data_IF_644574942188
#
_entry.id   IF_644574942188
#
_cell.length_a   1.000
_cell.length_b   1.000
_cell.length_c   1.000
_cell.angle_alpha   90.00
_cell.angle_beta   90.00
_cell.angle_gamma   90.00
#
_symmetry.space_group_name_H-M   'P 1'
#
loop_
_entity.id
_entity.type
_entity.pdbx_description
1 polymer ?
#
# COMPACT_ATOMS: atom_id res chain seq x y z
N UNK A 1 13.78 29.54 5.78
CA UNK A 1 13.84 28.92 7.27
C UNK A 1 13.13 27.53 6.75
N UNK A 2 13.82 26.56 6.32
CA UNK A 2 12.90 25.73 6.29
C UNK A 2 13.32 24.75 7.57
N UNK A 3 11.83 24.39 8.63
CA UNK A 3 11.55 24.10 8.96
C UNK A 3 12.18 21.96 9.32
N UNK A 4 13.13 21.48 10.02
CA UNK A 4 13.64 20.07 9.80
C UNK A 4 12.14 19.42 10.25
N UNK A 5 11.75 18.60 9.22
CA UNK A 5 10.55 17.72 8.93
C UNK A 5 11.78 16.33 9.89
N UNK A 6 11.49 16.52 10.82
CA UNK A 6 12.34 15.01 11.47
C UNK A 6 11.05 13.97 11.11
N UNK A 7 11.62 13.38 9.61
CA UNK A 7 11.14 12.19 8.99
C UNK A 7 11.77 11.25 10.13
N UNK A 8 10.56 10.55 11.23
CA UNK A 8 10.91 10.11 11.87
C UNK A 8 10.97 7.97 11.40
N UNK A 9 12.22 8.47 10.91
CA UNK A 9 12.61 6.92 10.03
C UNK A 9 13.26 6.17 11.38
N UNK A 10 13.11 6.46 12.35
CA UNK A 10 13.43 5.48 13.51
C UNK A 10 12.21 4.49 14.67
N UNK A 11 11.84 3.64 13.76
CA UNK A 11 11.53 2.49 14.35
C UNK A 11 11.18 0.94 13.24
N UNK A 12 12.17 0.60 12.18
CA UNK A 12 11.65 -0.95 11.46
C UNK A 12 12.83 -1.50 11.72
N UNK A 13 13.32 -2.28 12.57
CA UNK A 13 14.40 -3.10 12.81
C UNK A 13 13.48 -4.24 14.23
N UNK A 14 12.08 -4.11 14.16
CA UNK A 14 12.12 -5.33 14.66
C UNK A 14 11.88 -6.72 13.90
N UNK A 15 12.94 -7.46 14.48
CA UNK A 15 13.65 -8.67 13.93
C UNK A 15 12.56 -9.70 14.34
N UNK A 16 11.38 -9.65 13.80
CA UNK A 16 10.19 -10.85 13.92
C UNK A 16 11.21 -12.01 13.54
N UNK A 17 11.83 -12.94 15.19
CA UNK A 17 11.50 -14.13 15.19
C UNK A 17 10.47 -14.51 15.07
N UNK A 18 9.82 -15.47 14.10
CA UNK A 18 8.37 -16.35 13.22
C UNK A 18 9.03 -17.10 14.16
N UNK A 19 8.98 -16.84 15.50
CA UNK A 19 7.93 -18.30 16.36
C UNK A 19 6.72 -18.53 15.69
N UNK A 20 7.15 -19.56 14.44
CA UNK A 20 5.42 -20.64 14.15
C UNK A 20 4.88 -20.71 15.15
N UNK A 21 3.59 -19.85 15.55
CA UNK A 21 2.51 -19.53 16.30
C UNK A 21 2.11 -20.95 15.69
N UNK A 22 1.89 -21.78 17.11
CA UNK A 22 1.11 -23.04 16.35
C UNK A 22 -0.43 -22.26 16.40
N UNK A 23 -1.31 -23.11 15.82
CA UNK A 23 -2.77 -22.52 16.16
C UNK A 23 -2.94 -22.20 17.19
N UNK A 24 -2.94 -20.86 17.94
CA UNK A 24 -3.56 -21.16 19.38
C UNK A 24 -4.72 -21.76 19.52
N UNK A 25 -5.28 -22.17 20.41
CA UNK A 25 -6.94 -22.82 21.03
C UNK A 25 -7.31 -21.64 21.14
N UNK A 26 -7.41 -20.35 19.72
CA UNK A 26 -8.17 -19.31 19.79
C UNK A 26 -9.66 -19.08 19.55
N UNK A 27 -10.68 -19.18 20.16
CA UNK A 27 -12.22 -19.29 20.04
C UNK A 27 -12.19 -18.52 18.56
N UNK A 28 -12.91 -19.41 17.80
CA UNK A 28 -13.45 -18.88 16.36
C UNK A 28 -14.20 -17.47 16.60
N UNK A 29 -13.76 -16.63 15.55
CA UNK A 29 -14.96 -15.37 15.73
C UNK A 29 -16.16 -15.40 15.59
N UNK A 30 -17.17 -15.28 16.47
CA UNK A 30 -18.59 -15.80 16.22
C UNK A 30 -18.75 -13.72 15.83
N UNK A 31 -19.94 -13.92 14.80
CA UNK A 31 -20.48 -12.57 13.88
C UNK A 31 -21.39 -12.97 13.98
N UNK A 32 -22.33 -11.97 13.55
CA UNK A 32 -23.86 -11.61 13.20
C UNK A 32 -24.23 -10.94 12.25
N UNK A 33 -24.77 -11.63 10.98
CA UNK A 33 -25.60 -11.62 10.16
C UNK A 33 -26.89 -11.21 9.71
N UNK A 34 -26.72 -10.02 8.93
CA UNK A 34 -28.37 -9.19 9.06
C UNK A 34 -28.72 -9.66 7.35
N UNK A 35 -29.86 -10.31 7.19
CA UNK A 35 -30.05 -10.79 5.91
C UNK A 35 -31.90 -10.42 5.87
N UNK A 36 -32.13 -9.88 5.43
CA UNK A 36 -33.71 -8.74 5.02
C UNK A 36 -34.56 -8.86 6.13
N UNK A 37 -33.20 -8.04 7.36
CA UNK A 37 -34.03 -7.65 8.79
C UNK A 37 -34.22 -8.79 9.69
N UNK A 38 -33.29 -10.18 9.26
CA UNK A 38 -33.47 -10.65 10.28
C UNK A 38 -32.08 -10.87 10.76
N UNK A 39 -31.74 -11.16 11.75
CA UNK A 39 -30.06 -11.53 12.53
C UNK A 39 -29.82 -12.63 12.48
N UNK A 40 -28.90 -13.33 12.10
CA UNK A 40 -28.54 -14.89 12.46
C UNK A 40 -26.85 -15.02 12.76
N UNK A 41 -26.73 -15.69 14.11
CA UNK A 41 -25.48 -15.59 14.44
C UNK A 41 -24.69 -16.85 14.10
N UNK A 42 -23.05 -16.36 13.80
CA UNK A 42 -22.64 -17.58 12.61
C UNK A 42 -21.19 -17.50 13.52
N UNK A 43 -20.27 -18.64 12.81
CA UNK A 43 -18.98 -18.71 13.44
C UNK A 43 -18.23 -18.44 11.99
N UNK A 44 -17.53 -17.39 12.22
CA UNK A 44 -16.26 -17.11 11.03
C UNK A 44 -15.82 -18.49 9.73
N UNK A 45 -15.88 -18.39 8.97
CA UNK A 45 -15.22 -19.56 7.89
C UNK A 45 -16.54 -20.85 8.21
N UNK A 46 -17.73 -20.84 9.14
CA UNK A 46 -18.54 -21.71 8.98
C UNK A 46 -19.54 -21.85 8.02
N UNK A 47 -20.62 -23.01 8.05
CA UNK A 47 -21.78 -22.90 7.17
C UNK A 47 -22.39 -22.67 8.10
N UNK A 48 -23.65 -21.77 7.52
CA UNK A 48 -24.58 -21.11 8.72
C UNK A 48 -26.22 -21.08 7.64
N UNK A 49 -27.38 -21.86 7.93
CA UNK A 49 -28.59 -21.86 7.45
C UNK A 49 -29.00 -20.42 7.43
N UNK A 50 -29.54 -19.65 6.70
CA UNK A 50 -30.36 -18.49 6.49
C UNK A 50 -31.35 -18.30 5.64
N UNK A 51 -32.40 -17.67 6.84
CA UNK A 51 -33.82 -17.47 5.30
C UNK A 51 -33.78 -16.34 4.25
N UNK A 52 -33.19 -16.18 2.71
CA UNK A 52 -33.11 -15.44 1.82
C UNK A 52 -34.67 -15.63 1.44
N UNK A 53 -35.50 -14.42 1.18
CA UNK A 53 -36.58 -14.63 0.49
C UNK A 53 -37.82 -15.76 0.60
N UNK A 54 -37.75 -15.88 2.40
CA UNK A 54 -38.53 -16.93 2.53
C UNK A 54 -38.08 -18.30 2.15
N UNK A 55 -36.81 -18.74 1.86
CA UNK A 55 -35.85 -19.91 1.74
C UNK A 55 -35.18 -20.13 2.53
N UNK A 56 -34.59 -21.34 2.76
CA UNK A 56 -33.29 -21.97 3.55
C UNK A 56 -32.34 -22.22 2.38
N UNK A 57 -31.14 -21.09 2.45
CA UNK A 57 -29.79 -21.31 1.98
C UNK A 57 -28.98 -21.50 2.70
N UNK A 58 -27.56 -22.39 2.72
CA UNK A 58 -26.40 -22.54 3.06
C UNK A 58 -25.82 -21.36 2.50
N UNK A 59 -25.30 -20.70 3.56
CA UNK A 59 -24.09 -19.67 3.52
C UNK A 59 -22.98 -19.74 4.47
N UNK A 60 -21.44 -19.32 3.51
CA UNK A 60 -20.74 -19.59 4.60
C UNK A 60 -19.72 -18.05 4.22
N UNK A 61 -19.49 -17.14 5.16
CA UNK A 61 -18.69 -16.31 5.30
C UNK A 61 -16.92 -16.59 5.15
N UNK A 62 -16.73 -16.33 4.21
CA UNK A 62 -15.00 -16.40 3.57
C UNK A 62 -14.46 -15.32 3.84
N UNK A 63 -12.87 -14.98 4.59
CA UNK A 63 -12.09 -13.77 3.80
C UNK A 63 -11.26 -14.58 2.41
N UNK A 64 -11.49 -12.82 2.15
CA UNK A 64 -11.06 -12.54 0.71
C UNK A 64 -8.95 -13.22 0.89
N UNK A 65 -8.22 -13.73 0.17
CA UNK A 65 -6.91 -13.60 0.25
C UNK A 65 -6.33 -12.54 0.15
N UNK A 66 -7.02 -11.51 -0.34
CA UNK A 66 -7.19 -9.39 -0.80
C UNK A 66 -7.77 -9.00 0.12
N UNK A 67 -7.12 -8.02 0.72
CA UNK A 67 -7.84 -6.57 0.98
C UNK A 67 -8.00 -5.82 -0.56
N UNK A 68 -8.45 -4.72 -0.75
CA UNK A 68 -9.08 -3.85 -1.68
C UNK A 68 -8.41 -2.57 -0.81
N UNK A 69 -7.30 -1.97 -1.17
CA UNK A 69 -7.09 -0.63 -1.17
C UNK A 69 -8.15 0.72 -2.19
N UNK A 70 -8.60 1.81 -1.34
CA UNK A 70 -9.22 2.77 -2.56
C UNK A 70 -9.35 3.80 -1.55
N UNK A 71 -8.12 4.86 -1.68
CA UNK A 71 -8.37 5.98 -1.06
C UNK A 71 -7.43 7.04 -2.16
N UNK A 72 -7.97 8.48 -1.66
CA UNK A 72 -7.22 9.45 -2.61
C UNK A 72 -7.09 8.87 -4.09
N UNK A 73 -7.71 8.34 -4.89
CA UNK A 73 -7.99 8.32 -6.14
C UNK A 73 -7.40 6.96 -6.53
N UNK A 74 -6.64 6.24 -5.70
CA UNK A 74 -5.75 5.23 -5.58
C UNK A 74 -6.54 3.71 -5.68
N UNK A 75 -6.25 2.75 -6.22
CA UNK A 75 -7.05 1.99 -5.68
C UNK A 75 -6.04 0.64 -6.30
N UNK A 76 -5.83 -0.46 -5.75
CA UNK A 76 -4.78 -1.46 -5.50
C UNK A 76 -5.39 -3.27 -4.67
N UNK A 77 -5.23 -4.21 -5.08
CA UNK A 77 -5.20 -4.99 -4.10
C UNK A 77 -3.75 -5.24 -3.47
N UNK A 78 -4.34 -5.98 -2.08
CA UNK A 78 -2.60 -6.50 -1.41
C UNK A 78 -3.18 -7.39 -0.74
N UNK A 79 -2.01 -8.96 -0.02
CA UNK A 79 -2.71 -9.96 0.35
C UNK A 79 -2.99 -9.06 1.94
N UNK A 80 -3.96 -10.41 2.29
CA UNK A 80 -5.33 -9.66 3.87
C UNK A 80 -4.25 -9.55 4.90
N UNK A 81 -3.00 -10.30 5.06
CA UNK A 81 -2.46 -10.32 6.20
C UNK A 81 -1.77 -9.28 6.75
N UNK A 82 -1.44 -8.25 5.29
CA UNK A 82 -0.28 -6.57 5.30
C UNK A 82 -1.60 -6.24 6.39
N UNK A 83 -0.72 -5.27 7.32
CA UNK A 83 -1.32 -4.30 7.83
C UNK A 83 -1.46 -2.76 7.16
N UNK A 84 -2.41 -2.58 7.52
CA UNK A 84 -2.97 -0.95 7.08
C UNK A 84 -2.61 0.28 8.50
N UNK A 85 -1.87 1.36 7.79
CA UNK A 85 -1.43 2.93 8.47
C UNK A 85 -1.74 4.06 7.84
N UNK A 86 -2.16 4.67 8.47
CA UNK A 86 -2.47 6.34 7.90
C UNK A 86 -1.82 7.32 8.54
N UNK A 87 -1.34 8.30 8.25
CA UNK A 87 -0.29 9.12 9.09
C UNK A 87 -0.69 10.82 8.15
N UNK A 88 -1.40 11.57 8.60
CA UNK A 88 -1.07 12.96 7.93
C UNK A 88 -0.88 14.22 9.26
N UNK A 89 -0.41 13.53 10.04
CA UNK A 89 0.77 14.69 11.15
C UNK A 89 1.55 15.68 10.42
N UNK A 90 2.32 15.43 9.18
CA UNK A 90 2.90 16.44 8.42
C UNK A 90 1.97 17.10 7.88
N UNK A 91 1.91 18.47 7.79
CA UNK A 91 1.36 18.95 6.80
C UNK A 91 1.01 18.85 5.11
N UNK A 92 -0.22 19.06 4.66
CA UNK A 92 0.16 19.12 3.56
C UNK A 92 0.07 17.70 3.07
N UNK A 93 1.28 16.94 3.95
CA UNK A 93 1.38 15.28 3.74
C UNK A 93 0.27 14.55 3.47
N UNK A 94 -0.40 13.59 3.22
CA UNK A 94 -0.97 12.14 3.40
C UNK A 94 -0.18 10.79 3.08
N UNK A 95 0.34 10.37 3.77
CA UNK A 95 0.94 8.98 3.87
C UNK A 95 -0.27 8.11 4.05
N UNK A 96 -0.05 6.61 3.14
CA UNK A 96 -0.90 5.27 3.52
C UNK A 96 0.21 4.37 3.46
N UNK A 97 0.40 4.06 4.16
CA UNK A 97 1.24 2.47 4.19
C UNK A 97 0.71 1.17 4.69
N UNK A 98 0.85 0.33 3.73
CA UNK A 98 0.61 -1.53 3.70
C UNK A 98 1.58 -2.30 3.45
N UNK A 99 1.96 -2.49 5.16
CA UNK A 99 3.08 -3.16 5.23
C UNK A 99 3.21 -4.75 5.57
N UNK A 100 3.61 -5.50 4.44
CA UNK A 100 3.95 -7.36 4.84
C UNK A 100 5.36 -7.56 5.08
N UNK A 101 5.51 -8.69 5.42
CA UNK A 101 7.05 -9.48 5.73
C UNK A 101 7.80 -8.80 5.21
N UNK A 102 8.16 -8.76 4.10
CA UNK A 102 8.99 -8.50 2.94
C UNK A 102 8.73 -7.13 1.77
N UNK A 103 7.88 -6.87 2.08
CA UNK A 103 7.59 -5.54 1.32
C UNK A 103 6.29 -4.62 1.47
N UNK A 104 6.86 -3.50 1.18
CA UNK A 104 6.04 -2.13 2.23
C UNK A 104 5.72 -1.49 1.29
N UNK A 105 4.00 -1.36 1.01
CA UNK A 105 3.83 -0.23 0.08
C UNK A 105 3.58 1.08 0.49
N UNK A 106 3.97 2.08 -0.22
CA UNK A 106 3.29 3.63 0.66
C UNK A 106 2.55 4.25 -0.70
N UNK A 107 1.42 4.98 -0.05
CA UNK A 107 1.13 6.01 -1.19
C UNK A 107 1.39 7.44 -0.28
N UNK A 108 2.13 8.20 -1.16
CA UNK A 108 2.22 9.93 -0.82
C UNK A 108 1.74 10.35 -1.53
N UNK A 109 0.37 11.40 -0.95
CA UNK A 109 0.08 12.48 -1.31
C UNK A 109 -0.02 14.18 -0.61
N UNK A 110 -0.10 14.65 -1.76
CA UNK A 110 0.63 16.15 -1.83
C UNK A 110 -0.67 17.19 -2.00
N UNK A 111 -0.89 17.93 -0.92
CA UNK A 111 -1.47 19.18 -1.46
C UNK A 111 -0.73 20.21 -0.88
N UNK A 112 0.10 20.84 -1.75
CA UNK A 112 0.88 21.51 -2.71
C UNK A 112 0.93 22.17 -3.61
N UNK A 113 0.08 23.32 -4.06
CA UNK A 113 -0.16 24.19 -5.22
C UNK A 113 1.34 24.41 -6.11
N UNK A 114 1.62 24.20 -7.29
CA UNK A 114 2.79 23.89 -8.36
C UNK A 114 3.82 22.88 -8.16
N UNK A 115 3.69 21.70 -6.97
CA UNK A 115 4.10 20.97 -6.77
C UNK A 115 3.80 19.55 -8.19
N UNK A 116 4.93 18.65 -8.92
CA UNK A 116 4.11 17.88 -9.37
C UNK A 116 4.64 16.44 -9.06
N UNK A 117 4.32 15.46 -9.30
CA UNK A 117 4.62 14.40 -8.78
C UNK A 117 5.77 13.66 -9.34
N UNK A 118 6.54 14.12 -10.28
CA UNK A 118 7.71 14.01 -10.96
C UNK A 118 8.89 14.93 -9.86
N UNK A 119 8.35 15.78 -9.69
CA UNK A 119 9.65 16.56 -8.85
C UNK A 119 8.89 16.53 -7.39
N UNK A 120 8.20 15.75 -6.89
CA UNK A 120 7.98 14.80 -5.22
C UNK A 120 8.77 13.88 -5.54
N UNK A 121 9.27 12.62 -6.53
CA UNK A 121 9.96 11.90 -6.48
C UNK A 121 11.19 11.98 -6.59
N UNK A 122 11.55 13.07 -7.32
CA UNK A 122 13.12 13.44 -6.90
C UNK A 122 13.73 14.34 -5.88
N UNK A 123 12.62 14.90 -5.04
CA UNK A 123 12.66 15.38 -4.16
C UNK A 123 12.73 13.99 -3.10
N UNK A 124 11.84 13.22 -2.66
CA UNK A 124 12.02 12.00 -1.91
C UNK A 124 12.95 11.02 -2.20
N UNK A 125 13.25 10.86 -3.42
CA UNK A 125 14.72 10.14 -3.82
C UNK A 125 15.87 10.66 -3.49
N UNK A 126 16.43 12.45 -2.96
CA UNK A 126 17.05 12.90 -2.49
C UNK A 126 17.26 12.65 -1.25
N UNK A 127 16.64 12.94 -0.32
CA UNK A 127 16.23 12.77 0.98
C UNK A 127 16.29 11.69 1.40
N UNK A 128 15.80 10.26 0.64
CA UNK A 128 16.41 8.90 1.06
C UNK A 128 17.50 8.62 1.04
N UNK A 129 18.55 9.18 -0.09
CA UNK A 129 19.77 8.78 -0.17
C UNK A 129 20.54 9.85 0.94
N UNK A 130 20.04 11.24 1.22
CA UNK A 130 20.52 11.80 2.58
C UNK A 130 20.11 10.76 3.64
N UNK A 131 18.80 10.09 4.15
CA UNK A 131 18.68 9.44 5.36
C UNK A 131 19.52 7.86 5.14
N UNK A 132 19.83 7.24 4.26
CA UNK A 132 20.96 6.45 4.49
C UNK A 132 21.93 6.65 4.46
N UNK A 133 22.55 7.58 4.17
CA UNK A 133 24.17 8.29 4.85
C UNK A 133 25.07 7.01 4.39
N UNK A 134 26.36 6.57 5.40
CA UNK A 134 27.07 5.75 4.73
C UNK A 134 26.40 4.33 4.05
N UNK A 135 25.09 3.87 4.77
CA UNK A 135 24.37 2.73 4.05
C UNK A 135 23.76 2.96 2.42
N UNK A 136 23.70 4.17 1.75
CA UNK A 136 23.35 4.23 0.70
C UNK A 136 24.35 3.77 -0.42
N UNK A 137 23.87 3.00 -1.76
CA UNK A 137 24.70 2.36 -2.52
C UNK A 137 24.21 2.99 -4.08
N UNK A 138 22.99 3.53 -3.96
CA UNK A 138 22.55 3.91 -5.36
C UNK A 138 21.59 4.18 -5.84
N UNK A 139 20.70 5.48 -6.78
CA UNK A 139 19.72 5.69 -7.21
C UNK A 139 20.10 5.28 -8.61
N UNK A 140 19.26 4.41 -9.47
CA UNK A 140 18.95 3.82 -10.77
C UNK A 140 17.47 4.34 -11.37
N UNK A 141 17.38 4.62 -12.84
CA UNK A 141 16.01 4.40 -13.51
C UNK A 141 16.03 3.14 -13.39
N UNK A 142 14.56 3.26 -13.13
CA UNK A 142 13.87 1.47 -13.13
C UNK A 142 12.19 1.83 -14.41
N UNK A 143 11.48 0.96 -14.70
CA UNK A 143 10.52 0.92 -15.28
C UNK A 143 10.05 -0.66 -14.73
N UNK A 144 8.29 -0.25 -14.86
CA UNK A 144 8.20 -1.11 -13.89
C UNK A 144 6.47 -1.46 -14.33
N UNK A 145 5.67 -2.77 -14.19
CA UNK A 145 3.99 -2.91 -14.50
C UNK A 145 3.43 -2.52 -13.37
N UNK A 146 2.56 -1.27 -13.85
CA UNK A 146 1.33 -1.23 -12.76
C UNK A 146 0.15 -1.19 -13.20
N UNK A 147 -1.10 -1.66 -12.84
CA UNK A 147 -2.13 -1.60 -14.23
C UNK A 147 -2.33 -2.16 -15.16
N UNK A 148 -1.37 -3.09 -15.67
CA UNK A 148 -1.29 -3.25 -16.94
C UNK A 148 0.20 -1.97 -17.59
N UNK A 149 0.21 -1.26 -17.16
CA UNK A 149 0.65 -0.37 -17.99
C UNK A 149 2.58 0.59 -17.08
N UNK A 150 3.44 0.76 -18.38
CA UNK A 150 4.76 0.73 -18.13
C UNK A 150 4.73 2.07 -17.09
N UNK A 151 5.19 2.27 -15.98
CA UNK A 151 5.49 3.17 -15.17
C UNK A 151 7.20 3.24 -15.01
N UNK A 152 7.77 4.51 -15.32
CA UNK A 152 9.04 4.94 -14.83
C UNK A 152 9.23 5.44 -13.41
N UNK A 153 10.23 4.93 -12.80
CA UNK A 153 10.50 5.65 -11.52
C UNK A 153 11.68 5.00 -11.14
N UNK A 154 12.28 5.62 -9.98
CA UNK A 154 13.81 5.38 -9.07
C UNK A 154 13.83 4.29 -8.35
N UNK A 155 14.80 3.95 -8.79
CA UNK A 155 14.61 2.70 -7.43
C UNK A 155 16.11 3.33 -6.77
N UNK A 156 15.90 3.63 -5.59
CA UNK A 156 17.14 3.49 -4.24
C UNK A 156 17.26 2.39 -3.75
N UNK A 157 18.76 2.09 -3.70
CA UNK A 157 19.63 1.12 -2.69
C UNK A 157 19.89 1.57 -1.81
N UNK A 158 20.09 0.89 -0.91
CA UNK A 158 21.13 0.91 0.29
C UNK A 158 21.15 -0.50 1.11
N UNK A 159 22.34 -0.66 1.50
CA UNK A 159 22.98 -1.67 2.10
C UNK A 159 23.01 -1.42 3.75
N UNK A 160 22.29 -2.54 4.31
CA UNK A 160 21.80 -2.95 5.86
C UNK A 160 22.29 -4.22 6.09
N UNK A 161 22.89 -4.04 7.93
CA UNK A 161 23.56 -5.72 8.40
C UNK A 161 23.48 -6.49 7.31
N UNK A 162 24.41 -6.45 6.17
CA UNK A 162 24.30 -7.56 4.86
C UNK A 162 23.26 -8.10 3.85
N UNK A 163 22.03 -6.84 4.03
CA UNK A 163 20.78 -7.29 3.19
C UNK A 163 21.08 -5.68 2.15
N UNK A 164 20.16 -6.31 1.41
CA UNK A 164 20.16 -5.35 0.34
C UNK A 164 18.75 -4.38 0.23
N UNK A 165 18.29 -3.04 1.22
CA UNK A 165 16.74 -2.35 0.74
C UNK A 165 16.69 -1.87 -0.79
N UNK A 166 15.79 -1.71 -1.52
CA UNK A 166 15.65 -2.06 -2.66
C UNK A 166 14.36 -0.90 -2.22
N UNK A 167 13.98 0.69 -2.81
CA UNK A 167 12.84 1.10 -2.42
C UNK A 167 12.43 2.22 -3.85
N UNK A 168 11.64 1.36 -4.63
CA UNK A 168 11.25 2.16 -5.84
C UNK A 168 10.20 2.82 -5.46
N UNK A 169 10.12 4.18 -6.07
CA UNK A 169 9.85 5.22 -5.84
C UNK A 169 8.87 5.75 -7.22
N UNK A 170 7.84 5.57 -8.08
CA UNK A 170 6.94 6.24 -8.57
C UNK A 170 6.21 7.30 -8.97
N UNK A 171 5.99 8.32 -9.89
CA UNK A 171 5.23 9.13 -9.76
C UNK A 171 3.51 8.86 -10.21
N UNK A 172 2.71 9.34 -9.59
CA UNK A 172 1.48 9.05 -10.37
C UNK A 172 0.97 10.26 -10.47
N UNK A 173 -0.20 9.47 -12.27
CA UNK A 173 -0.56 10.10 -13.35
C UNK A 173 -2.33 10.50 -12.27
N UNK A 174 -2.78 11.84 -12.87
CA UNK A 174 -3.46 12.67 -12.56
C UNK A 174 -4.12 12.83 -10.58
N UNK A 175 -2.94 12.88 -9.88
CA UNK A 175 -3.30 13.46 -8.53
C UNK A 175 -1.52 13.42 -8.27
N UNK A 176 -1.86 14.62 -7.52
CA UNK A 176 -0.23 14.76 -6.83
C UNK A 176 0.02 14.27 -6.27
N UNK A 177 0.86 12.96 -5.96
CA UNK A 177 1.41 12.03 -5.51
C UNK A 177 2.39 10.88 -6.07
N UNK A 178 2.99 10.44 -5.09
CA UNK A 178 3.60 8.89 -5.34
C UNK A 178 3.34 7.83 -5.04
N UNK A 179 3.68 7.04 -5.52
CA UNK A 179 3.80 5.38 -4.99
C UNK A 179 5.49 5.07 -5.01
N UNK A 180 5.77 4.11 -3.70
CA UNK A 180 7.06 3.41 -3.15
C UNK A 180 6.36 2.27 -3.11
N UNK A 181 7.54 1.16 -3.18
CA UNK A 181 7.61 -0.28 -2.96
C UNK A 181 8.54 -0.44 -2.54
N UNK A 182 8.49 -0.63 -1.40
CA UNK A 182 10.34 -1.04 -0.89
C UNK A 182 10.37 -2.59 -0.22
N UNK A 183 11.14 -3.40 -0.68
CA UNK A 183 11.64 -4.81 -0.83
C UNK A 183 12.79 -4.70 -0.13
N UNK A 184 13.03 -5.69 0.49
CA UNK A 184 14.15 -6.47 1.40
C UNK A 184 14.61 -7.65 0.30
N UNK A 185 15.99 -7.47 -0.55
CA UNK A 185 16.95 -8.37 -1.54
C UNK A 185 17.83 -8.90 -0.66
N UNK A 186 18.04 -10.32 -0.69
CA UNK A 186 19.29 -10.66 -0.14
C UNK A 186 20.28 -10.81 -1.32
N UNK A 187 21.20 -10.53 -1.24
CA UNK A 187 22.15 -10.65 -2.42
C UNK A 187 22.69 -11.80 -3.10
N UNK A 188 22.15 -12.77 -2.58
CA UNK A 188 21.96 -14.31 -3.48
C UNK A 188 20.71 -15.16 -3.46
N UNK A 189 19.38 -14.24 -3.26
CA UNK A 189 18.32 -15.42 -2.90
C UNK A 189 17.57 -14.63 -3.83
N UNK A 190 16.36 -15.92 -4.56
CA UNK A 190 15.22 -15.53 -5.11
C UNK A 190 14.34 -14.56 -4.34
N UNK A 191 13.60 -13.47 -5.69
CA UNK A 191 13.15 -12.64 -5.30
C UNK A 191 11.89 -13.17 -4.17
N UNK A 192 11.58 -12.93 -2.94
CA UNK A 192 10.62 -13.71 -2.11
C UNK A 192 9.08 -13.90 -2.77
N UNK A 193 8.41 -14.88 -2.43
CA UNK A 193 7.16 -15.11 -2.58
C UNK A 193 5.81 -13.99 -2.56
N UNK A 194 6.49 -13.24 -1.22
CA UNK A 194 5.15 -11.85 -1.21
C UNK A 194 5.52 -11.10 -2.23
N UNK A 195 6.76 -10.46 -2.39
CA UNK A 195 7.19 -9.38 -3.28
C UNK A 195 6.45 -9.94 -4.64
N UNK A 196 6.76 -11.32 -5.41
CA UNK A 196 6.11 -11.75 -6.21
C UNK A 196 4.64 -11.24 -6.06
N UNK A 197 4.14 -11.74 -5.13
CA UNK A 197 2.54 -11.64 -5.42
C UNK A 197 1.83 -10.27 -5.12
N UNK A 198 2.97 -9.23 -4.71
CA UNK A 198 2.86 -8.17 -4.40
C UNK A 198 2.55 -7.45 -5.51
N UNK A 199 3.75 -7.84 -6.59
CA UNK A 199 3.80 -6.82 -8.06
C UNK A 199 2.84 -7.53 -9.28
N UNK A 200 2.76 -8.53 -8.70
CA UNK A 200 0.98 -9.12 -9.42
C UNK A 200 0.24 -8.74 -9.12
N UNK A 201 -0.33 -8.14 -7.71
CA UNK A 201 -1.34 -7.63 -7.96
C UNK A 201 -1.80 -6.22 -8.23
N UNK A 202 -0.25 -5.53 -8.22
CA UNK A 202 -0.54 -4.59 -8.51
C UNK A 202 -0.47 -3.85 -10.21
N UNK A 203 0.08 -5.62 -10.81
CA UNK A 203 -0.04 -4.84 -12.19
C UNK A 203 -1.28 -5.61 -12.77
N UNK A 204 -2.11 -6.29 -11.80
CA UNK A 204 -3.17 -6.38 -12.13
C UNK A 204 -4.21 -5.51 -11.60
N UNK A 205 -4.20 -4.87 -10.69
CA UNK A 205 -5.39 -4.32 -9.98
C UNK A 205 -5.13 -2.93 -9.79
N UNK A 206 -3.85 -1.94 -9.84
CA UNK A 206 -3.44 -0.82 -9.63
C UNK A 206 -3.89 0.10 -10.81
N UNK A 207 -4.66 1.30 -10.29
CA UNK A 207 -5.46 2.09 -11.12
C UNK A 207 -5.83 3.44 -9.92
N UNK A 208 -5.32 4.58 -10.82
CA UNK A 208 -5.70 5.87 -10.88
C UNK A 208 -6.71 6.57 -11.04
N UNK A 209 -7.94 6.80 -10.60
CA UNK A 209 -9.16 7.10 -11.05
C UNK A 209 -9.06 8.51 -10.81
N UNK A 210 -8.80 9.33 -12.44
CA UNK A 210 -9.01 10.87 -13.12
C UNK A 210 -10.03 11.27 -12.43
N UNK A 211 -9.54 11.94 -11.61
CA UNK A 211 -10.93 13.42 -11.17
C UNK A 211 -11.76 13.62 -12.50
N UNK A 212 -12.36 13.70 -12.69
CA UNK A 212 -13.41 14.19 -13.46
C UNK A 212 -13.14 15.97 -13.33
N UNK A 213 -12.09 16.39 -13.90
CA UNK A 213 -11.85 18.02 -13.62
C UNK A 213 -13.69 18.76 -13.66
N UNK A 214 -13.87 19.18 -12.76
CA UNK A 214 -15.26 19.94 -12.82
C UNK A 214 -14.70 21.13 -13.94
N UNK A 215 -14.64 21.51 -15.27
CA UNK A 215 -15.09 22.51 -16.32
C UNK A 215 -16.23 23.64 -15.72
N UNK A 216 -16.37 24.11 -14.50
CA UNK A 216 -16.98 24.96 -14.60
C UNK A 216 -16.58 26.08 -15.54
N UNK A 217 -16.48 25.86 -16.87
CA UNK A 217 -16.18 27.74 -17.46
C UNK A 217 -16.76 28.60 -17.12
N UNK A 218 -16.79 29.41 -16.44
CA UNK A 218 -17.38 30.56 -16.25
C UNK A 218 -17.92 30.91 -17.50
N UNK A 219 -18.77 31.88 -17.70
CA UNK A 219 -19.44 32.45 -19.10
C UNK A 219 -18.54 34.12 -18.77
N UNK A 220 -17.94 34.11 -19.76
CA UNK A 220 -17.89 35.72 -19.78
C UNK A 220 -18.93 36.44 -19.72
N UNK A 221 -19.21 37.75 -18.69
CA UNK A 221 -20.08 38.17 -19.00
C UNK A 221 -19.52 39.46 -19.72
N UNK A 222 -20.09 40.18 -20.91
CA UNK A 222 -20.18 40.86 -21.77
C UNK A 222 -20.36 41.88 -21.09
#
# INVERSE_FOLDING_TARGET
>A
MFTRASLCLASLLCAALAVADEPADEPKLEISISIDGKTVDAVFDEPVTATIDGQPHVVKLTAKPTRLFSKANVEFRYPSYFTYEFDNETPRVTIYTVEGRESTLMLQIFDQAGLTSTEAMNSVASELRSAFGDSFAGVNEIETRLGGKNVRGRRITANFAGQQLHQDVFPLAGVTGIFMHQRVANADSEVAAEVKSVEQLLNETFRVKTSAAKRKAAPKKQ
#
